data_IF_948980325986
#
_entry.id   IF_948980325986
#
_cell.length_a   1.000
_cell.length_b   1.000
_cell.length_c   1.000
_cell.angle_alpha   90.00
_cell.angle_beta   90.00
_cell.angle_gamma   90.00
#
_symmetry.space_group_name_H-M   'P 1'
#
loop_
_entity.id
_entity.type
_entity.pdbx_description
1 polymer ?
#
# COMPACT_ATOMS: atom_id res chain seq x y z
N UNK A 1 90.01 10.38 6.21
CA UNK A 1 89.46 11.65 6.83
C UNK A 1 88.16 11.51 7.15
N UNK A 2 88.02 11.92 8.38
CA UNK A 2 87.04 11.35 8.92
C UNK A 2 85.88 12.63 9.12
N UNK A 3 84.80 12.60 8.67
CA UNK A 3 83.85 13.39 8.98
C UNK A 3 83.24 14.30 10.25
N UNK A 4 84.04 15.45 10.28
CA UNK A 4 83.49 16.45 11.47
C UNK A 4 81.82 15.94 12.01
N UNK A 5 81.66 15.86 13.37
CA UNK A 5 80.08 15.87 13.90
C UNK A 5 79.67 17.16 13.85
N UNK A 6 78.72 17.73 13.56
CA UNK A 6 78.08 18.81 13.60
C UNK A 6 77.39 19.32 15.07
N UNK A 7 77.54 20.33 15.43
CA UNK A 7 76.67 20.65 16.65
C UNK A 7 75.61 20.94 16.48
N UNK A 8 74.92 20.37 17.64
CA UNK A 8 73.33 20.25 16.99
C UNK A 8 72.66 21.66 18.34
N UNK A 9 71.93 21.93 18.10
CA UNK A 9 71.76 23.47 18.72
C UNK A 9 71.40 23.28 20.15
N UNK A 10 72.09 23.83 21.29
CA UNK A 10 71.43 24.06 22.93
C UNK A 10 70.76 24.17 23.06
N UNK A 11 69.75 24.79 22.44
CA UNK A 11 68.11 25.24 22.76
C UNK A 11 67.40 24.17 22.54
N UNK A 12 67.31 23.38 21.87
CA UNK A 12 66.57 21.81 21.73
C UNK A 12 66.14 21.40 22.75
N UNK A 13 67.56 21.09 23.85
CA UNK A 13 68.36 20.14 24.67
C UNK A 13 67.87 20.87 26.13
N UNK A 14 67.52 21.94 25.88
CA UNK A 14 66.91 22.50 27.33
C UNK A 14 65.55 22.75 27.43
N UNK A 15 64.87 22.64 26.76
CA UNK A 15 62.95 22.51 26.21
C UNK A 15 62.87 21.50 26.68
N UNK A 16 63.28 19.83 26.27
CA UNK A 16 63.44 18.96 26.98
C UNK A 16 63.30 18.35 28.45
N UNK A 17 64.63 19.22 28.78
CA UNK A 17 65.02 18.62 30.15
C UNK A 17 63.86 19.45 31.28
N UNK A 18 63.24 20.17 31.02
CA UNK A 18 62.63 21.19 31.78
C UNK A 18 61.12 20.22 31.80
N UNK A 19 60.94 19.15 30.59
CA UNK A 19 59.41 18.69 31.01
C UNK A 19 59.90 17.30 31.40
N UNK A 20 61.07 16.99 31.30
CA UNK A 20 61.46 15.13 31.57
C UNK A 20 61.23 14.58 32.98
N UNK A 21 61.26 14.94 33.72
CA UNK A 21 61.02 15.40 35.23
C UNK A 21 58.96 15.30 35.60
N UNK A 22 58.53 15.92 34.95
CA UNK A 22 57.11 16.36 35.21
C UNK A 22 55.92 15.74 34.50
N UNK A 23 56.75 14.79 33.46
CA UNK A 23 55.48 13.04 32.71
C UNK A 23 55.39 12.58 33.63
N UNK A 24 55.80 12.06 34.81
CA UNK A 24 55.71 11.03 35.69
C UNK A 24 54.57 11.68 36.80
N UNK A 25 54.92 12.75 37.00
CA UNK A 25 53.44 13.24 37.90
C UNK A 25 51.57 13.63 37.33
N UNK A 26 50.64 12.60 37.33
CA UNK A 26 49.54 12.60 36.84
C UNK A 26 48.80 13.62 37.35
N UNK A 27 49.34 14.90 38.34
CA UNK A 27 48.00 15.87 38.94
C UNK A 27 48.03 16.76 37.82
N UNK A 28 46.81 17.33 37.69
CA UNK A 28 45.99 18.13 37.12
C UNK A 28 46.93 20.01 36.13
N UNK A 29 47.59 20.14 37.73
CA UNK A 29 48.23 21.22 37.46
C UNK A 29 49.89 21.23 36.45
N UNK A 30 50.00 19.84 36.75
CA UNK A 30 51.56 19.47 36.10
C UNK A 30 51.00 19.74 34.98
N UNK A 31 49.86 19.14 33.99
CA UNK A 31 49.87 18.50 32.73
C UNK A 31 49.13 19.75 32.09
N UNK A 32 48.69 20.98 32.96
CA UNK A 32 48.75 22.08 32.43
C UNK A 32 49.84 23.36 32.52
N UNK A 33 50.84 22.76 33.05
CA UNK A 33 52.31 23.54 33.12
C UNK A 33 52.76 23.02 31.37
N UNK A 34 53.00 21.37 31.56
CA UNK A 34 53.47 21.00 30.43
C UNK A 34 52.75 21.49 29.48
N UNK A 35 51.20 21.50 29.09
CA UNK A 35 50.45 22.04 27.94
C UNK A 35 51.18 23.61 27.19
N UNK A 36 51.14 24.28 28.83
CA UNK A 36 51.75 25.74 28.53
C UNK A 36 53.12 25.19 28.12
N UNK A 37 53.95 24.84 28.12
CA UNK A 37 55.70 24.65 27.99
C UNK A 37 55.31 24.53 26.73
N UNK A 38 54.65 23.18 26.25
CA UNK A 38 54.84 22.66 24.88
C UNK A 38 54.27 23.60 23.77
N UNK A 39 52.95 24.64 24.28
CA UNK A 39 52.46 25.79 23.67
C UNK A 39 53.86 26.61 23.31
N UNK A 40 54.39 27.17 24.29
CA UNK A 40 54.96 28.38 24.13
C UNK A 40 56.10 27.33 23.14
N UNK A 41 56.51 26.26 23.33
CA UNK A 41 57.48 25.67 22.54
C UNK A 41 57.26 25.77 21.02
N UNK A 42 56.03 25.59 20.91
CA UNK A 42 55.46 25.34 19.48
C UNK A 42 55.31 26.69 18.69
N UNK A 43 54.75 27.92 19.30
CA UNK A 43 55.05 29.08 19.24
C UNK A 43 56.11 29.24 18.78
N UNK A 44 57.44 29.32 18.97
CA UNK A 44 58.81 29.77 18.73
C UNK A 44 59.67 29.19 17.68
N UNK A 45 58.57 28.69 16.53
CA UNK A 45 59.21 28.05 14.89
C UNK A 45 60.25 29.35 14.63
N UNK A 46 61.53 28.72 13.54
CA UNK A 46 61.91 29.60 12.96
C UNK A 46 61.26 30.53 11.77
N UNK A 47 61.43 31.60 11.23
CA UNK A 47 61.13 32.19 10.37
C UNK A 47 60.85 30.90 9.18
N UNK A 48 62.20 30.79 8.87
CA UNK A 48 61.88 29.48 7.54
C UNK A 48 60.56 28.90 7.82
N UNK A 49 60.38 28.33 9.19
CA UNK A 49 59.24 27.27 9.26
C UNK A 49 58.40 27.72 9.01
N UNK A 50 58.29 29.19 9.41
CA UNK A 50 56.66 29.64 8.92
C UNK A 50 56.71 30.07 7.91
N UNK A 51 57.52 30.32 7.02
CA UNK A 51 57.42 30.66 5.83
C UNK A 51 57.31 29.05 4.75
N UNK A 52 57.95 28.16 5.32
CA UNK A 52 57.86 26.62 4.52
C UNK A 52 56.42 26.44 4.93
N UNK A 53 55.59 26.00 5.93
CA UNK A 53 54.27 26.54 6.11
C UNK A 53 53.01 27.09 5.66
N UNK A 54 53.46 28.37 5.52
CA UNK A 54 52.87 29.06 4.71
C UNK A 54 52.38 28.96 3.43
N UNK A 55 53.81 28.61 2.59
CA UNK A 55 53.49 28.23 1.44
C UNK A 55 53.02 26.70 0.94
N UNK A 56 53.30 25.53 2.46
CA UNK A 56 52.54 24.56 1.56
C UNK A 56 51.25 24.85 1.66
N UNK A 57 50.43 25.72 2.71
CA UNK A 57 49.06 26.18 3.01
C UNK A 57 48.84 27.02 1.61
N UNK A 58 49.29 27.47 1.16
CA UNK A 58 49.17 28.62 0.18
C UNK A 58 48.98 27.04 -0.92
N UNK A 59 49.75 26.65 -1.34
CA UNK A 59 49.72 25.69 -2.40
C UNK A 59 48.69 24.77 -2.48
N UNK A 60 48.35 24.55 -1.07
CA UNK A 60 47.33 23.56 -1.19
C UNK A 60 45.73 24.45 -0.99
N UNK A 61 45.68 25.41 -1.14
CA UNK A 61 44.40 26.06 -1.28
C UNK A 61 43.83 26.66 -2.96
N UNK A 62 45.40 26.93 -3.34
CA UNK A 62 45.78 27.07 -5.01
C UNK A 62 45.25 25.76 -5.61
N UNK A 63 45.36 24.62 -4.99
CA UNK A 63 44.99 23.12 -5.58
C UNK A 63 43.24 23.03 -5.39
N UNK A 64 42.78 23.86 -4.20
CA UNK A 64 41.94 23.35 -4.19
C UNK A 64 40.62 24.33 -4.90
N UNK A 65 41.27 25.52 -4.91
CA UNK A 65 40.57 26.55 -5.76
C UNK A 65 40.48 25.99 -7.35
N UNK A 66 42.00 25.11 -7.74
CA UNK A 66 41.78 24.75 -9.26
C UNK A 66 40.72 24.16 -9.23
N UNK A 67 40.67 23.17 -8.01
CA UNK A 67 40.12 21.80 -7.95
C UNK A 67 38.15 22.19 -8.54
N UNK A 68 38.04 23.13 -6.96
CA UNK A 68 36.46 24.04 -7.28
C UNK A 68 36.13 24.81 -8.82
N UNK A 69 36.97 25.14 -9.05
CA UNK A 69 37.17 26.03 -10.74
C UNK A 69 36.85 24.96 -11.42
N UNK A 70 37.79 24.38 -11.34
CA UNK A 70 37.73 22.80 -12.42
C UNK A 70 36.09 22.13 -12.10
N UNK A 71 35.26 21.62 -11.41
CA UNK A 71 34.29 21.25 -10.56
C UNK A 71 33.11 22.61 -11.52
N UNK A 72 33.77 23.57 -11.09
CA UNK A 72 31.92 24.97 -11.35
C UNK A 72 32.30 24.66 -13.11
N UNK A 73 33.68 24.87 -13.15
CA UNK A 73 33.53 24.58 -15.11
C UNK A 73 33.00 23.29 -15.82
N UNK A 74 32.96 22.21 -15.47
CA UNK A 74 32.27 20.96 -15.53
C UNK A 74 30.73 21.14 -15.21
N UNK A 75 30.27 21.70 -14.34
CA UNK A 75 28.84 21.87 -14.11
C UNK A 75 28.45 23.28 -15.14
N UNK A 76 28.70 23.89 -15.77
CA UNK A 76 28.71 25.18 -16.74
C UNK A 76 29.08 24.54 -18.04
N UNK A 77 29.41 23.49 -18.47
CA UNK A 77 29.53 22.70 -19.82
C UNK A 77 28.95 21.71 -19.30
N UNK A 78 27.96 20.81 -18.57
CA UNK A 78 26.70 19.97 -18.80
C UNK A 78 26.44 19.90 -20.21
N UNK A 79 26.28 18.79 -21.22
CA UNK A 79 25.80 19.02 -22.19
C UNK A 79 24.12 19.43 -22.03
N UNK A 80 22.97 20.25 -22.49
CA UNK A 80 22.13 20.31 -22.31
C UNK A 80 21.15 19.14 -23.30
N UNK A 81 20.91 18.28 -22.37
CA UNK A 81 20.23 16.90 -22.81
C UNK A 81 18.88 17.09 -23.69
N UNK A 82 18.78 16.74 -25.02
CA UNK A 82 17.85 16.93 -25.91
C UNK A 82 17.09 16.03 -25.75
N UNK A 83 15.43 15.93 -25.45
CA UNK A 83 14.63 15.29 -24.90
C UNK A 83 14.63 14.29 -26.48
N UNK A 84 15.10 13.30 -26.60
CA UNK A 84 14.65 12.60 -27.94
C UNK A 84 13.04 11.61 -27.73
N UNK A 85 11.81 11.81 -28.67
CA UNK A 85 10.85 11.75 -28.88
C UNK A 85 11.16 10.62 -29.90
N UNK A 86 10.16 9.58 -29.30
CA UNK A 86 9.95 7.93 -30.44
C UNK A 86 8.79 8.56 -31.30
N UNK A 87 9.13 7.99 -32.68
CA UNK A 87 8.40 8.09 -33.92
C UNK A 87 6.96 7.59 -33.55
N UNK A 88 6.26 8.60 -34.40
CA UNK A 88 4.95 8.45 -33.66
C UNK A 88 3.47 8.91 -32.31
N UNK A 89 4.79 9.79 -31.53
CA UNK A 89 4.21 9.96 -30.42
C UNK A 89 4.17 11.65 -30.58
N UNK A 90 2.75 12.45 -30.38
CA UNK A 90 2.49 13.54 -29.97
C UNK A 90 3.63 14.21 -28.93
N UNK A 91 4.67 15.19 -29.58
CA UNK A 91 5.32 15.53 -28.32
C UNK A 91 5.02 16.13 -27.06
N UNK A 92 3.69 17.16 -27.00
CA UNK A 92 2.67 17.53 -25.88
C UNK A 92 2.54 16.55 -25.26
N UNK A 93 2.00 14.95 -25.51
CA UNK A 93 1.99 14.26 -24.33
C UNK A 93 3.44 14.46 -23.27
N UNK A 94 4.60 14.97 -23.63
CA UNK A 94 5.49 14.40 -23.18
C UNK A 94 6.02 15.80 -22.20
N UNK A 95 5.96 15.37 -20.69
CA UNK A 95 6.60 16.27 -20.11
C UNK A 95 7.93 16.94 -20.46
N UNK A 96 7.92 18.53 -20.64
CA UNK A 96 9.03 19.72 -20.68
C UNK A 96 10.17 19.16 -19.96
N UNK A 97 11.38 18.32 -20.18
CA UNK A 97 12.55 18.38 -19.10
C UNK A 97 12.93 19.64 -18.35
N UNK A 98 12.58 21.24 -19.57
CA UNK A 98 13.67 21.86 -19.11
C UNK A 98 12.18 22.75 -18.15
N UNK A 99 11.01 22.46 -18.35
CA UNK A 99 9.96 22.92 -17.08
C UNK A 99 10.01 22.50 -15.69
N UNK A 100 10.36 20.75 -16.31
CA UNK A 100 10.92 19.75 -14.83
C UNK A 100 11.89 20.98 -14.19
N UNK A 101 12.85 21.21 -14.61
CA UNK A 101 14.31 21.54 -14.51
C UNK A 101 13.70 23.47 -13.95
N UNK A 102 12.25 23.73 -14.30
CA UNK A 102 12.49 25.35 -13.86
C UNK A 102 12.82 26.32 -15.12
N UNK A 103 13.83 25.95 -16.21
CA UNK A 103 14.24 26.82 -17.30
C UNK A 103 13.45 26.18 -18.23
N UNK A 104 12.69 26.71 -18.57
CA UNK A 104 11.87 26.77 -19.63
C UNK A 104 11.78 27.81 -20.18
N UNK A 105 12.20 28.40 -21.14
CA UNK A 105 12.01 29.93 -21.33
C UNK A 105 10.85 29.88 -22.67
N UNK A 106 10.67 28.33 -23.40
CA UNK A 106 9.19 28.71 -24.03
C UNK A 106 8.03 28.74 -23.96
N UNK A 107 7.40 28.62 -22.70
CA UNK A 107 6.23 28.78 -21.91
C UNK A 107 5.38 28.47 -22.55
N UNK A 108 3.86 28.64 -22.97
CA UNK A 108 2.99 28.13 -23.57
C UNK A 108 3.54 27.63 -25.48
N UNK A 109 3.88 28.61 -26.03
CA UNK A 109 4.68 27.36 -27.30
C UNK A 109 5.82 26.76 -26.73
N UNK A 110 6.19 25.49 -26.14
CA UNK A 110 6.69 24.49 -25.33
C UNK A 110 6.22 23.83 -26.44
N UNK A 111 7.02 23.06 -27.53
CA UNK A 111 6.68 21.51 -28.12
C UNK A 111 6.53 20.30 -27.22
N UNK A 112 7.08 20.46 -25.45
CA UNK A 112 6.64 19.48 -24.74
C UNK A 112 5.41 20.08 -23.87
N UNK A 113 4.43 19.36 -22.94
CA UNK A 113 3.62 19.73 -22.04
C UNK A 113 4.03 20.84 -21.00
N UNK A 114 4.25 21.74 -20.03
CA UNK A 114 4.02 21.86 -18.83
C UNK A 114 3.38 21.49 -17.70
N UNK A 115 2.32 20.39 -17.85
CA UNK A 115 1.37 19.80 -17.05
C UNK A 115 2.34 18.68 -16.36
N UNK A 116 2.10 19.49 -15.23
CA UNK A 116 3.11 18.31 -13.85
C UNK A 116 2.09 16.78 -13.59
N UNK A 117 0.99 16.83 -14.28
CA UNK A 117 0.20 15.74 -14.41
C UNK A 117 0.61 14.67 -15.23
N UNK A 118 1.21 14.71 -16.20
CA UNK A 118 1.54 13.85 -17.37
C UNK A 118 3.09 13.17 -16.58
N UNK A 119 3.55 13.37 -16.03
CA UNK A 119 4.67 13.01 -14.84
C UNK A 119 4.44 12.18 -13.88
N UNK A 120 2.93 12.32 -13.46
CA UNK A 120 2.18 11.65 -12.33
C UNK A 120 1.31 10.43 -13.35
N UNK A 121 1.80 10.15 -14.61
CA UNK A 121 1.12 8.63 -14.78
C UNK A 121 2.26 7.75 -14.40
N UNK A 122 2.49 7.33 -13.17
CA UNK A 122 3.82 6.48 -12.06
C UNK A 122 2.95 5.00 -12.83
N UNK A 123 3.66 4.24 -12.92
CA UNK A 123 3.68 3.00 -13.31
C UNK A 123 2.68 2.26 -12.07
N UNK A 124 1.49 1.61 -13.32
CA UNK A 124 0.35 1.02 -12.49
C UNK A 124 1.09 0.27 -12.06
N UNK A 125 0.44 -0.25 -10.35
CA UNK A 125 0.67 -1.87 -9.94
C UNK A 125 -0.02 -2.80 -10.55
N UNK A 126 1.40 -4.10 -11.04
CA UNK A 126 0.47 -5.15 -12.08
C UNK A 126 -0.74 -5.93 -11.54
N UNK A 127 -1.61 -5.66 -12.25
CA UNK A 127 -2.94 -6.41 -11.86
C UNK A 127 -2.62 -7.90 -11.65
N UNK A 128 -2.13 -8.17 -12.35
CA UNK A 128 -1.57 -9.79 -12.34
C UNK A 128 -0.41 -10.45 -11.09
N UNK A 129 -0.21 -9.36 -10.43
CA UNK A 129 1.11 -10.04 -9.77
C UNK A 129 0.50 -9.65 -8.18
N UNK A 130 -0.08 -10.25 -7.21
CA UNK A 130 -0.22 -10.13 -5.89
C UNK A 130 0.95 -9.49 -5.49
N UNK A 131 1.14 -8.19 -4.42
CA UNK A 131 2.01 -7.67 -3.91
C UNK A 131 2.79 -8.29 -2.99
N UNK A 132 1.55 -9.20 -2.03
CA UNK A 132 2.13 -10.34 -1.12
C UNK A 132 3.11 -11.25 -1.91
N UNK A 133 2.64 -11.73 -3.12
CA UNK A 133 3.76 -12.40 -3.54
C UNK A 133 4.93 -12.05 -3.90
N UNK A 134 5.06 -10.52 -4.48
CA UNK A 134 6.10 -10.11 -4.98
C UNK A 134 7.23 -9.57 -3.48
N UNK A 135 6.30 -9.69 -2.10
CA UNK A 135 7.23 -10.40 -1.04
C UNK A 135 7.60 -11.24 -0.54
N UNK A 136 6.98 -12.31 -1.08
CA UNK A 136 7.06 -13.85 -0.46
C UNK A 136 8.42 -14.18 -0.31
N UNK A 137 8.67 -13.23 0.87
CA UNK A 137 9.84 -14.12 1.92
C UNK A 137 10.91 -15.32 0.98
N UNK A 138 11.83 -15.15 2.00
CA UNK A 138 13.00 -16.81 2.17
C UNK A 138 13.25 -17.83 1.23
N UNK A 139 11.61 -18.43 0.88
CA UNK A 139 11.44 -19.43 0.32
C UNK A 139 11.34 -19.46 -1.17
N UNK A 140 11.62 -18.55 -1.87
CA UNK A 140 11.87 -18.49 -3.40
C UNK A 140 13.45 -18.74 -3.25
N UNK A 141 14.18 -18.71 -2.46
CA UNK A 141 15.62 -19.20 -2.70
C UNK A 141 15.91 -20.33 -2.40
N UNK A 142 15.02 -21.37 -1.51
CA UNK A 142 14.81 -22.80 -1.04
C UNK A 142 14.62 -23.52 -2.29
N UNK A 143 13.33 -22.80 -3.42
CA UNK A 143 13.18 -23.96 -4.59
C UNK A 143 14.31 -24.20 -5.35
N UNK A 144 15.55 -23.26 -5.20
CA UNK A 144 16.51 -24.00 -5.60
C UNK A 144 17.94 -24.78 -4.71
N UNK A 145 17.44 -24.69 -4.03
CA UNK A 145 17.39 -25.92 -3.09
C UNK A 145 17.78 -27.38 -3.43
N UNK A 146 18.50 -28.19 -4.25
CA UNK A 146 18.43 -29.82 -3.89
C UNK A 146 17.78 -30.04 -2.96
N UNK A 147 17.00 -31.44 -3.08
CA UNK A 147 16.55 -32.25 -1.83
C UNK A 147 17.81 -32.90 -1.12
N UNK A 148 18.52 -33.08 -1.46
CA UNK A 148 20.15 -33.81 -1.51
C UNK A 148 21.01 -33.27 -0.29
N UNK A 149 20.73 -31.56 0.00
CA UNK A 149 21.40 -30.74 0.79
C UNK A 149 20.90 -30.76 2.51
N UNK A 150 20.04 -31.02 2.52
CA UNK A 150 19.10 -31.05 3.52
C UNK A 150 19.29 -32.52 4.95
N UNK A 151 20.09 -31.18 5.69
CA UNK A 151 20.25 -31.97 7.21
C UNK A 151 19.06 -32.25 7.70
N UNK A 152 19.56 -33.04 9.09
CA UNK A 152 18.21 -33.97 9.61
C UNK A 152 17.55 -32.77 10.63
N UNK A 153 18.23 -31.75 11.21
CA UNK A 153 17.89 -30.71 11.79
C UNK A 153 17.25 -29.32 10.69
N UNK A 154 17.37 -29.32 9.65
CA UNK A 154 16.51 -28.49 8.54
C UNK A 154 15.63 -29.18 8.42
N UNK A 155 15.41 -30.44 8.26
CA UNK A 155 14.31 -31.68 8.13
C UNK A 155 13.36 -31.34 8.66
N UNK A 156 13.60 -31.46 10.47
CA UNK A 156 12.85 -31.26 11.64
C UNK A 156 12.08 -29.91 11.65
N UNK A 157 12.99 -28.60 11.09
CA UNK A 157 12.73 -27.26 11.30
C UNK A 157 11.57 -27.55 10.23
N UNK A 158 11.79 -28.18 9.28
CA UNK A 158 10.70 -27.91 8.13
C UNK A 158 9.17 -28.87 8.28
N UNK A 159 9.35 -30.13 9.02
CA UNK A 159 8.41 -30.87 9.61
C UNK A 159 7.61 -29.72 10.50
N UNK A 160 8.08 -29.00 11.50
CA UNK A 160 7.88 -28.52 12.75
C UNK A 160 6.96 -27.28 11.94
N UNK A 161 7.39 -26.52 11.39
CA UNK A 161 6.92 -25.05 10.57
C UNK A 161 5.82 -25.87 9.56
N UNK A 162 5.60 -26.88 8.84
CA UNK A 162 4.60 -27.13 8.36
C UNK A 162 3.43 -27.67 9.33
N UNK A 163 3.73 -28.05 10.60
CA UNK A 163 2.87 -27.82 11.49
C UNK A 163 2.21 -26.67 11.91
N UNK A 164 2.41 -25.53 11.44
CA UNK A 164 1.49 -24.59 11.82
C UNK A 164 0.71 -24.34 10.90
N UNK A 165 -0.27 -24.23 10.84
CA UNK A 165 -1.55 -23.82 10.43
C UNK A 165 -1.26 -22.60 9.37
N UNK A 166 -1.38 -23.33 7.96
CA UNK A 166 -0.95 -22.43 6.75
C UNK A 166 -2.10 -21.43 6.76
N UNK A 167 -1.78 -19.81 7.10
CA UNK A 167 -2.69 -19.38 6.49
C UNK A 167 -3.48 -19.41 5.32
N UNK A 168 -4.79 -19.56 5.36
CA UNK A 168 -5.35 -20.28 4.23
C UNK A 168 -6.06 -18.85 3.67
N UNK A 169 -4.50 -18.08 2.46
CA UNK A 169 -4.84 -17.34 1.29
C UNK A 169 -6.12 -18.44 0.13
N UNK A 170 -7.17 -18.30 0.46
CA UNK A 170 -8.27 -18.56 -0.47
C UNK A 170 -8.05 -17.83 -1.99
N UNK A 171 -7.66 -19.16 -2.41
CA UNK A 171 -7.46 -18.89 -4.16
C UNK A 171 -8.66 -18.21 -5.18
N UNK A 172 -9.92 -18.14 -3.89
CA UNK A 172 -10.70 -16.82 -3.98
C UNK A 172 -10.24 -14.85 -4.81
N UNK A 173 -10.76 -14.37 -5.51
CA UNK A 173 -10.25 -13.01 -5.65
C UNK A 173 -11.17 -12.45 -4.44
N UNK A 174 -10.64 -11.35 -3.87
CA UNK A 174 -11.08 -9.88 -2.61
C UNK A 174 -12.27 -9.54 -3.46
N UNK A 175 -13.01 -9.53 -3.13
CA UNK A 175 -14.62 -8.50 -3.88
C UNK A 175 -14.24 -7.29 -3.48
N UNK A 176 -13.77 -6.61 -2.74
CA UNK A 176 -13.06 -5.36 -2.55
C UNK A 176 -12.22 -4.98 -3.81
N UNK A 177 -11.27 -6.07 -3.82
CA UNK A 177 -9.97 -5.80 -4.55
C UNK A 177 -10.72 -5.67 -6.23
N UNK A 178 -12.03 -6.66 -6.97
CA UNK A 178 -12.86 -6.59 -7.81
C UNK A 178 -12.78 -4.97 -8.22
N UNK A 179 -13.94 -4.26 -6.99
CA UNK A 179 -14.50 -3.37 -7.14
C UNK A 179 -13.45 -1.92 -7.27
N UNK A 180 -12.64 -2.21 -6.38
CA UNK A 180 -11.76 -1.39 -6.97
C UNK A 180 -10.69 -1.11 -7.94
N UNK A 181 -10.37 -2.15 -8.72
CA UNK A 181 -9.90 -2.41 -10.08
C UNK A 181 -11.00 -1.54 -10.78
N UNK A 182 -12.48 -2.48 -10.75
CA UNK A 182 -13.41 -1.84 -11.79
C UNK A 182 -13.39 -0.44 -11.52
N UNK A 183 -13.73 0.32 -10.07
CA UNK A 183 -13.49 2.02 -9.85
C UNK A 183 -12.26 2.40 -10.61
N UNK A 184 -11.21 2.06 -10.92
CA UNK A 184 -9.73 2.14 -11.03
C UNK A 184 -9.45 3.15 -10.15
N UNK A 185 -9.61 2.81 -8.71
CA UNK A 185 -9.06 3.39 -7.37
C UNK A 185 -8.06 2.17 -6.94
N UNK A 186 -7.89 1.28 -7.74
CA UNK A 186 -6.84 0.71 -7.44
C UNK A 186 -5.51 1.37 -7.59
N UNK A 187 -4.77 1.10 -7.14
CA UNK A 187 -3.45 2.02 -7.08
C UNK A 187 -2.43 1.95 -5.73
N UNK A 188 -1.07 1.97 -5.71
CA UNK A 188 -0.18 2.13 -5.30
C UNK A 188 -0.76 2.57 -3.54
N UNK A 189 -1.82 3.21 -3.19
CA UNK A 189 -2.55 3.85 -1.60
C UNK A 189 -3.47 2.71 -1.36
N UNK A 190 -3.48 1.97 -2.52
CA UNK A 190 -5.06 0.74 -2.53
C UNK A 190 -4.64 0.41 -0.84
N UNK A 191 -5.39 -0.23 0.12
CA UNK A 191 -5.45 -1.00 1.30
C UNK A 191 -7.15 -1.94 0.86
N UNK A 192 -6.92 -2.86 1.15
CA UNK A 192 -8.27 -3.84 1.21
C UNK A 192 -8.87 -3.41 2.61
N UNK A 193 -10.30 -3.42 2.83
CA UNK A 193 -10.86 -2.97 3.28
C UNK A 193 -11.04 -3.86 4.37
N UNK A 194 -11.53 -5.64 3.69
CA UNK A 194 -11.17 -6.88 4.55
C UNK A 194 -9.91 -7.27 4.94
N UNK A 195 -8.99 -6.22 5.74
CA UNK A 195 -8.08 -6.65 6.77
C UNK A 195 -6.23 -6.34 5.88
N UNK A 196 -6.39 -5.42 4.89
CA UNK A 196 -5.19 -4.61 4.17
C UNK A 196 -4.51 -5.55 3.58
N UNK A 197 -3.33 -6.18 4.47
CA UNK A 197 -2.39 -7.08 3.84
C UNK A 197 -2.48 -8.47 4.70
N UNK A 198 -3.65 -8.66 5.14
CA UNK A 198 -4.32 -10.06 5.82
C UNK A 198 -5.16 -10.21 5.52
N UNK A 199 -5.83 -9.99 4.10
CA UNK A 199 -7.13 -10.25 3.53
C UNK A 199 -6.57 -11.83 3.12
N UNK A 200 -7.66 -12.67 3.50
CA UNK A 200 -7.54 -14.19 3.33
C UNK A 200 -7.75 -14.56 1.48
N UNK A 201 -8.09 -13.67 0.93
CA UNK A 201 -8.77 -13.78 -0.51
C UNK A 201 -7.46 -12.64 -1.72
N UNK A 202 -7.23 -13.32 -2.57
CA UNK A 202 -6.23 -13.05 -3.72
C UNK A 202 -6.46 -11.41 -4.01
N UNK A 203 -5.50 -10.02 -4.51
CA UNK A 203 -5.69 -9.52 -4.31
C UNK A 203 -4.78 -8.88 -5.86
N UNK A 204 -5.06 -10.27 -6.63
CA UNK A 204 -4.92 -9.94 -8.41
C UNK A 204 -6.03 -10.52 -9.30
N UNK A 205 -5.91 -9.82 -10.24
CA UNK A 205 -6.76 -11.12 -11.24
C UNK A 205 -6.25 -12.24 -11.44
N UNK A 206 -7.34 -13.52 -12.02
CA UNK A 206 -7.11 -14.53 -12.60
C UNK A 206 -6.55 -14.23 -13.84
N UNK A 207 -5.15 -15.05 -14.02
CA UNK A 207 -5.06 -15.52 -15.01
C UNK A 207 -5.72 -15.31 -16.25
N UNK A 208 -5.98 -14.91 -17.57
CA UNK A 208 -6.97 -14.37 -18.61
C UNK A 208 -8.15 -13.94 -18.21
N UNK A 209 -8.46 -13.02 -16.87
CA UNK A 209 -9.70 -12.37 -16.84
C UNK A 209 -9.67 -10.73 -17.22
N UNK A 210 -10.39 -10.63 -18.16
CA UNK A 210 -9.87 -9.23 -18.97
C UNK A 210 -10.87 -8.34 -18.58
N UNK A 211 -10.40 -7.06 -17.83
CA UNK A 211 -11.54 -6.26 -17.20
C UNK A 211 -12.64 -5.40 -18.56
N UNK A 212 -13.12 -5.54 -18.22
CA UNK A 212 -14.70 -4.70 -19.45
C UNK A 212 -14.14 -3.37 -19.00
N UNK A 213 -13.97 -2.63 -19.99
CA UNK A 213 -14.26 -0.84 -19.97
C UNK A 213 -15.63 -0.67 -19.20
N UNK A 214 -15.49 0.46 -18.53
CA UNK A 214 -16.61 1.17 -18.05
C UNK A 214 -17.63 1.87 -19.36
N UNK A 215 -17.39 1.37 -20.25
CA UNK A 215 -18.27 1.57 -21.74
C UNK A 215 -18.56 0.39 -22.39
N UNK A 216 -17.71 -0.67 -21.88
CA UNK A 216 -18.54 -1.49 -22.33
C UNK A 216 -19.71 -2.77 -21.44
N UNK A 217 -19.46 -2.35 -20.02
CA UNK A 217 -20.27 -2.93 -18.82
C UNK A 217 -21.26 -2.10 -19.13
N UNK A 218 -21.66 -0.39 -19.54
CA UNK A 218 -22.61 0.54 -19.54
C UNK A 218 -23.45 -0.11 -20.97
N UNK A 219 -22.54 -0.27 -22.19
CA UNK A 219 -23.35 -1.46 -23.46
C UNK A 219 -23.89 -2.31 -22.95
N UNK A 220 -23.23 -3.86 -22.12
CA UNK A 220 -24.30 -4.27 -21.58
C UNK A 220 -24.99 -4.43 -20.95
N UNK A 221 -25.21 -3.40 -20.36
CA UNK A 221 -26.10 -3.35 -19.12
C UNK A 221 -27.56 -2.58 -19.20
N UNK A 222 -27.06 -1.98 -20.68
CA UNK A 222 -27.99 -1.31 -21.47
C UNK A 222 -29.00 -1.76 -22.43
N UNK A 223 -28.22 -3.36 -22.91
CA UNK A 223 -28.46 -4.13 -23.83
C UNK A 223 -29.36 -5.14 -23.31
N UNK A 224 -28.69 -5.35 -21.38
CA UNK A 224 -30.02 -6.46 -20.69
C UNK A 224 -31.20 -5.83 -20.46
N UNK A 225 -31.26 -4.24 -20.11
CA UNK A 225 -32.45 -3.54 -19.60
C UNK A 225 -32.91 -3.27 -20.70
N UNK A 226 -32.88 -3.24 -22.24
CA UNK A 226 -33.28 -3.73 -23.57
C UNK A 226 -33.44 -5.45 -24.00
N UNK A 227 -33.19 -6.13 -23.15
CA UNK A 227 -33.73 -7.07 -23.64
C UNK A 227 -35.07 -8.05 -23.18
N UNK A 228 -35.91 -9.01 -23.91
CA UNK A 228 -37.16 -9.15 -24.02
C UNK A 228 -37.23 -9.51 -22.73
N UNK A 229 -36.40 -9.98 -21.65
CA UNK A 229 -37.10 -10.35 -20.33
C UNK A 229 -37.45 -9.01 -19.41
N UNK A 230 -36.49 -8.12 -19.45
CA UNK A 230 -37.15 -6.47 -18.97
C UNK A 230 -38.14 -6.07 -19.32
N UNK A 231 -38.17 -5.89 -20.72
CA UNK A 231 -39.54 -5.43 -21.15
C UNK A 231 -40.47 -6.38 -21.48
N UNK A 232 -40.79 -7.52 -21.28
CA UNK A 232 -41.38 -8.33 -21.01
C UNK A 232 -42.61 -7.95 -20.45
N UNK A 233 -43.71 -6.87 -21.05
CA UNK A 233 -44.67 -6.35 -20.04
C UNK A 233 -45.73 -7.59 -19.53
N UNK A 234 -46.94 -7.13 -19.03
CA UNK A 234 -47.42 -8.02 -17.96
C UNK A 234 -48.36 -8.36 -19.64
N UNK A 235 -48.49 -7.77 -20.57
CA UNK A 235 -49.38 -7.64 -22.07
C UNK A 235 -48.84 -8.93 -23.11
N UNK A 236 -47.56 -9.24 -22.90
CA UNK A 236 -47.18 -9.71 -23.65
C UNK A 236 -47.23 -11.41 -22.71
N UNK A 237 -47.14 -11.19 -21.31
CA UNK A 237 -47.12 -12.44 -21.16
C UNK A 237 -48.54 -12.68 -20.93
N UNK A 238 -49.47 -12.12 -20.63
CA UNK A 238 -50.81 -12.06 -21.33
C UNK A 238 -51.68 -12.99 -22.45
N UNK A 239 -50.92 -12.20 -23.84
CA UNK A 239 -51.13 -13.24 -25.46
C UNK A 239 -50.26 -13.88 -25.33
N UNK A 240 -48.96 -14.61 -24.71
CA UNK A 240 -48.93 -15.78 -24.49
C UNK A 240 -49.96 -16.83 -23.74
N UNK A 241 -50.31 -16.25 -22.77
CA UNK A 241 -50.74 -16.81 -22.01
C UNK A 241 -52.57 -17.57 -23.05
N UNK A 242 -52.97 -15.90 -23.75
CA UNK A 242 -54.30 -16.19 -24.31
C UNK A 242 -54.12 -17.46 -25.71
N UNK A 243 -52.80 -17.30 -26.17
CA UNK A 243 -52.40 -18.11 -27.09
C UNK A 243 -52.12 -19.85 -26.77
N UNK A 244 -51.90 -19.54 -25.35
CA UNK A 244 -52.04 -21.08 -24.83
C UNK A 244 -53.38 -21.75 -24.59
N UNK A 245 -53.88 -20.69 -24.08
CA UNK A 245 -55.45 -21.16 -24.03
C UNK A 245 -56.58 -21.58 -24.96
N UNK A 246 -55.99 -22.77 -26.02
CA UNK A 246 -56.47 -23.30 -27.02
C UNK A 246 -57.45 -24.39 -27.09
N UNK A 247 -58.73 -23.79 -26.19
CA UNK A 247 -59.75 -25.41 -26.31
C UNK A 247 -61.19 -24.85 -25.84
N UNK A 248 -61.87 -25.67 -25.20
CA UNK A 248 -63.53 -25.32 -24.94
C UNK A 248 -63.29 -24.48 -24.08
N UNK A 249 -63.69 -23.64 -23.61
CA UNK A 249 -63.83 -22.68 -22.65
C UNK A 249 -64.74 -22.51 -21.62
N UNK A 250 -65.03 -22.89 -20.45
CA UNK A 250 -66.26 -22.32 -19.47
C UNK A 250 -66.79 -21.17 -19.50
N UNK A 251 -67.87 -20.67 -20.25
CA UNK A 251 -68.47 -19.63 -20.06
C UNK A 251 -68.57 -18.86 -19.17
N UNK A 252 -68.06 -17.50 -18.48
CA UNK A 252 -68.56 -17.14 -17.26
C UNK A 252 -69.85 -16.18 -17.23
N UNK A 253 -70.52 -17.42 -16.88
CA UNK A 253 -72.11 -17.26 -15.96
C UNK A 253 -72.16 -16.71 -14.60
N UNK A 254 -72.57 -16.17 -14.23
CA UNK A 254 -72.38 -15.69 -12.61
C UNK A 254 -72.63 -16.82 -11.83
N UNK A 255 -73.25 -18.03 -12.31
CA UNK A 255 -72.85 -19.01 -11.16
C UNK A 255 -71.71 -19.76 -11.47
N UNK A 256 -70.85 -19.65 -12.16
CA UNK A 256 -69.38 -20.50 -12.56
C UNK A 256 -68.14 -19.02 -12.17
N UNK A 257 -68.49 -18.08 -11.89
CA UNK A 257 -68.13 -17.15 -11.68
C UNK A 257 -67.61 -17.29 -10.16
N UNK A 258 -69.02 -17.12 -9.45
CA UNK A 258 -69.11 -17.52 -7.82
C UNK A 258 -68.56 -18.70 -7.61
N UNK A 259 -68.60 -19.99 -8.27
CA UNK A 259 -67.56 -20.86 -7.51
C UNK A 259 -66.15 -20.74 -7.81
N UNK A 260 -65.74 -19.99 -8.89
CA UNK A 260 -64.46 -19.59 -9.21
C UNK A 260 -63.67 -18.91 -7.81
N UNK A 261 -64.73 -17.35 -7.36
CA UNK A 261 -64.22 -16.93 -6.53
C UNK A 261 -64.73 -17.44 -5.29
N UNK A 262 -64.84 -18.38 -4.98
CA UNK A 262 -65.15 -19.40 -3.54
C UNK A 262 -63.52 -19.85 -3.24
N UNK A 263 -63.45 -20.82 -4.90
CA UNK A 263 -62.21 -21.38 -4.85
C UNK A 263 -60.86 -20.39 -4.65
N UNK A 264 -61.37 -19.19 -5.22
CA UNK A 264 -60.17 -17.90 -5.50
C UNK A 264 -59.78 -17.68 -3.73
N UNK A 265 -60.58 -17.58 -3.29
CA UNK A 265 -61.04 -16.82 -1.40
C UNK A 265 -60.30 -18.14 -1.04
N UNK A 266 -60.61 -19.36 -1.17
CA UNK A 266 -60.00 -20.62 -0.13
C UNK A 266 -59.06 -20.78 -0.39
N UNK A 267 -58.29 -20.45 -1.86
CA UNK A 267 -56.32 -21.07 -2.42
C UNK A 267 -55.85 -20.02 -1.45
N UNK A 268 -56.45 -18.33 -1.75
CA UNK A 268 -55.78 -16.90 -1.15
C UNK A 268 -55.58 -17.47 0.54
N UNK A 269 -56.92 -17.78 1.01
CA UNK A 269 -56.58 -18.12 2.65
C UNK A 269 -55.92 -19.13 2.64
N UNK A 270 -55.97 -20.35 1.95
CA UNK A 270 -54.59 -21.67 2.22
C UNK A 270 -53.20 -20.40 2.15
N UNK A 271 -53.26 -20.18 0.98
CA UNK A 271 -51.71 -19.61 0.91
C UNK A 271 -50.99 -18.40 2.20
N UNK A 272 -51.72 -17.87 2.41
CA UNK A 272 -51.70 -16.61 3.57
C UNK A 272 -51.56 -17.90 4.91
N UNK A 273 -52.64 -18.55 5.12
CA UNK A 273 -52.07 -19.51 6.31
C UNK A 273 -50.80 -20.28 6.43
N UNK A 274 -50.09 -20.64 4.97
CA UNK A 274 -49.07 -21.58 5.11
C UNK A 274 -47.97 -20.41 4.41
N UNK A 275 -48.41 -19.23 4.16
CA UNK A 275 -46.66 -18.37 4.56
C UNK A 275 -46.87 -17.75 6.37
N UNK A 276 -48.33 -17.22 6.79
CA UNK A 276 -48.28 -17.36 8.31
C UNK A 276 -47.29 -18.30 9.24
N UNK A 277 -47.78 -19.58 8.74
CA UNK A 277 -47.10 -20.63 8.99
C UNK A 277 -45.41 -21.44 8.70
N UNK A 278 -44.80 -19.94 7.61
CA UNK A 278 -43.44 -19.82 7.39
C UNK A 278 -42.68 -18.50 8.13
N UNK A 279 -43.63 -17.74 8.23
CA UNK A 279 -43.14 -16.45 9.14
C UNK A 279 -43.09 -16.66 10.09
N UNK A 280 -43.67 -17.80 11.57
CA UNK A 280 -43.76 -17.87 12.60
C UNK A 280 -42.29 -18.53 12.60
N UNK A 281 -41.68 -17.90 11.86
CA UNK A 281 -40.04 -18.06 12.44
C UNK A 281 -39.88 -17.11 13.51
N UNK A 282 -38.63 -17.47 14.25
CA UNK A 282 -38.40 -16.81 15.64
C UNK A 282 -39.22 -15.14 16.17
N UNK A 283 -38.72 -14.57 15.34
CA UNK A 283 -39.08 -13.04 15.02
C UNK A 283 -40.68 -12.94 15.47
N UNK A 284 -41.33 -13.46 15.06
CA UNK A 284 -42.99 -13.50 14.51
C UNK A 284 -43.84 -13.88 15.98
N UNK A 285 -43.23 -15.28 16.42
CA UNK A 285 -43.63 -15.96 17.51
C UNK A 285 -42.97 -15.02 18.71
N UNK A 286 -41.92 -14.26 18.75
CA UNK A 286 -41.50 -13.05 19.56
C UNK A 286 -42.72 -12.06 19.81
N UNK A 287 -43.26 -11.79 18.34
CA UNK A 287 -44.10 -10.06 19.00
C UNK A 287 -45.37 -10.50 18.76
N UNK A 288 -46.01 -11.63 18.61
CA UNK A 288 -47.22 -12.25 19.10
C UNK A 288 -47.18 -12.67 20.59
N UNK A 289 -46.03 -12.77 21.75
CA UNK A 289 -46.44 -12.70 23.16
C UNK A 289 -46.28 -14.66 22.74
N UNK A 290 -46.07 -15.30 22.15
CA UNK A 290 -46.32 -16.89 21.94
C UNK A 290 -44.89 -17.56 22.67
N UNK A 291 -44.23 -16.36 23.91
CA UNK A 291 -43.14 -17.05 24.33
C UNK A 291 -43.58 -17.73 25.73
N UNK A 292 -44.26 -16.83 25.95
CA UNK A 292 -44.71 -16.63 27.50
C UNK A 292 -45.73 -18.41 28.32
N UNK A 293 -44.89 -19.23 27.54
CA UNK A 293 -45.46 -20.80 27.97
C UNK A 293 -44.45 -21.81 28.31
N UNK A 294 -43.85 -21.30 29.01
CA UNK A 294 -42.63 -22.26 30.15
C UNK A 294 -42.10 -21.60 31.57
N UNK A 295 -43.46 -21.60 32.31
CA UNK A 295 -42.88 -21.08 33.69
C UNK A 295 -42.07 -22.39 33.99
N UNK A 296 -41.66 -23.04 34.39
CA UNK A 296 -40.66 -23.94 35.24
C UNK A 296 -38.91 -23.79 35.41
N UNK A 297 -38.57 -23.36 36.71
CA UNK A 297 -37.58 -23.58 37.04
C UNK A 297 -36.12 -22.94 36.80
N UNK A 298 -35.98 -21.67 37.43
CA UNK A 298 -34.45 -21.64 38.57
C UNK A 298 -33.17 -21.83 37.66
N UNK A 299 -32.45 -20.40 38.04
CA UNK A 299 -31.15 -20.19 38.21
C UNK A 299 -30.64 -18.99 38.31
N UNK A 300 -30.79 -18.86 39.53
CA UNK A 300 -29.93 -17.28 39.69
C UNK A 300 -28.63 -17.00 39.40
N UNK A 301 -27.93 -15.64 38.94
CA UNK A 301 -25.85 -15.56 38.51
C UNK A 301 -25.70 -15.22 37.00
N UNK A 302 -25.83 -14.08 36.46
CA UNK A 302 -25.42 -13.46 35.14
C UNK A 302 -26.38 -13.57 34.35
N UNK A 303 -27.69 -13.02 34.26
CA UNK A 303 -27.96 -12.19 33.19
C UNK A 303 -27.42 -10.75 32.73
N UNK A 304 -26.83 -11.54 31.41
CA UNK A 304 -26.23 -10.67 30.93
C UNK A 304 -27.61 -9.30 30.81
N UNK A 305 -26.79 -8.05 30.82
CA UNK A 305 -27.23 -6.86 30.45
C UNK A 305 -27.36 -6.11 29.71
N UNK A 306 -28.30 -6.77 28.69
CA UNK A 306 -28.05 -6.34 27.07
C UNK A 306 -28.47 -4.82 26.78
N UNK A 307 -28.83 -3.95 27.67
CA UNK A 307 -28.86 -2.05 28.08
C UNK A 307 -27.34 -1.76 27.89
N UNK A 308 -27.05 -2.46 28.52
CA UNK A 308 -25.24 -1.97 28.12
C UNK A 308 -24.60 -1.83 27.66
N UNK A 309 -24.87 -3.31 26.71
CA UNK A 309 -24.42 -3.87 25.35
C UNK A 309 -25.33 -3.28 24.33
N UNK A 310 -26.16 -3.71 24.49
CA UNK A 310 -26.90 -2.31 23.21
C UNK A 310 -26.16 -0.63 23.23
N UNK A 311 -25.93 -0.17 24.36
CA UNK A 311 -25.78 1.13 24.35
C UNK A 311 -24.06 1.05 23.83
N UNK A 312 -23.46 0.34 24.03
CA UNK A 312 -21.85 0.37 23.92
C UNK A 312 -21.67 -0.44 22.37
N UNK A 313 -22.56 -0.57 21.79
CA UNK A 313 -22.37 -1.08 20.51
C UNK A 313 -23.21 0.15 19.27
N UNK A 314 -24.02 0.78 19.68
CA UNK A 314 -24.97 2.13 19.28
C UNK A 314 -23.85 3.12 19.63
N UNK A 315 -23.23 3.19 20.21
CA UNK A 315 -22.34 4.44 20.57
C UNK A 315 -20.89 4.03 19.73
N UNK A 316 -20.44 2.74 19.71
CA UNK A 316 -19.72 1.97 18.82
C UNK A 316 -19.66 2.34 17.36
N UNK A 317 -20.95 2.34 17.29
CA UNK A 317 -21.52 2.49 15.78
C UNK A 317 -21.56 3.87 15.26
N UNK A 318 -22.34 4.98 16.30
CA UNK A 318 -22.11 5.92 15.51
C UNK A 318 -20.60 6.88 15.65
N UNK A 319 -19.55 6.48 16.08
CA UNK A 319 -18.54 6.47 16.66
C UNK A 319 -17.81 6.42 15.19
N UNK A 320 -17.76 4.51 15.00
CA UNK A 320 -17.41 4.41 13.44
C UNK A 320 -17.99 5.28 12.18
N UNK A 321 -19.17 5.84 12.52
CA UNK A 321 -19.71 6.46 11.40
C UNK A 321 -19.97 8.66 11.07
N UNK A 322 -19.18 9.00 11.97
CA UNK A 322 -18.73 10.18 12.18
C UNK A 322 -17.24 10.60 12.11
N UNK A 323 -16.32 9.42 12.08
CA UNK A 323 -14.92 9.09 11.67
C UNK A 323 -14.93 9.04 9.94
#
# INVERSE_FOLDING_TARGET
>A
MAPKKDNAPKSAKVAVDKTFGMKNKKGGAAQKQIRQIQQASSAAKTPEQKRKEAEKAAREKEKEAAEQARKEAAELFKPVQTQKVPFGVDPKTILCQFFKKGACDKGRKCKFSHDLDIARKTEKKSLYTDTREGEATEDDKTKKDDMADWDEEKLRKVVLSKHGNPKTTTDKVCKYFIEAVENQKYGWFWTCPNGGEKCMYRHSLPPGFVLKTKEQRAAEKALMEKSPLATLTLEDFLESERHKLTGTLMPVTPETFAKWKKERLDKKAAEEQARQAKEATGRAMFERGDWEVSEDEDDEDDAWNLDELRRETEEAGEEQSAG
#
